data_IF_644200512508
#
_entry.id   IF_644200512508
#
_cell.length_a   1.000
_cell.length_b   1.000
_cell.length_c   1.000
_cell.angle_alpha   90.00
_cell.angle_beta   90.00
_cell.angle_gamma   90.00
#
_symmetry.space_group_name_H-M   'P 1'
#
loop_
_entity.id
_entity.type
_entity.pdbx_description
1 polymer ?
#
# COMPACT_ATOMS: atom_id res chain seq x y z
N UNK A 1 -13.43 -5.95 16.65
CA UNK A 1 -12.51 -5.06 16.26
C UNK A 1 -10.93 -5.88 16.85
N UNK A 2 -11.05 -6.89 18.00
CA UNK A 2 -10.10 -7.59 18.43
C UNK A 2 -9.65 -8.78 17.05
N UNK A 3 -10.31 -9.09 16.72
CA UNK A 3 -9.63 -10.13 15.35
C UNK A 3 -8.92 -9.04 13.92
N UNK A 4 -9.40 -7.92 14.32
CA UNK A 4 -8.80 -7.52 12.99
C UNK A 4 -7.41 -6.74 13.21
N UNK A 5 -7.15 -6.66 14.85
CA UNK A 5 -5.79 -6.40 15.38
C UNK A 5 -5.06 -7.35 15.03
N UNK A 6 -5.42 -8.87 15.66
CA UNK A 6 -4.90 -10.14 15.21
C UNK A 6 -4.50 -10.09 14.02
N UNK A 7 -5.15 -9.97 12.89
CA UNK A 7 -4.62 -9.93 11.75
C UNK A 7 -3.74 -9.15 11.12
N UNK A 8 -4.25 -7.66 11.61
CA UNK A 8 -2.71 -6.95 11.47
C UNK A 8 -1.68 -7.54 11.92
N UNK A 9 -1.22 -8.21 13.28
CA UNK A 9 -0.02 -8.32 13.71
C UNK A 9 0.33 -9.66 12.72
N UNK A 10 -0.47 -10.32 12.38
CA UNK A 10 -0.11 -11.22 11.59
C UNK A 10 0.91 -11.23 10.30
N UNK A 11 0.13 -10.04 9.67
CA UNK A 11 0.69 -9.54 8.32
C UNK A 11 2.44 -8.87 8.85
N UNK A 12 2.67 -8.32 10.22
CA UNK A 12 3.72 -7.82 10.53
C UNK A 12 4.61 -8.80 10.74
N UNK A 13 3.93 -10.33 11.24
CA UNK A 13 4.34 -11.37 11.62
C UNK A 13 4.83 -12.33 10.90
N UNK A 14 4.43 -11.63 9.03
CA UNK A 14 4.58 -12.34 8.23
C UNK A 14 3.85 -14.00 8.63
N UNK A 15 2.82 -14.10 9.30
CA UNK A 15 2.34 -15.69 9.20
C UNK A 15 1.94 -16.24 7.91
N UNK A 16 2.27 -17.29 7.50
CA UNK A 16 1.96 -18.15 6.67
C UNK A 16 0.66 -18.13 6.01
N UNK A 17 0.02 -17.66 6.50
CA UNK A 17 -1.80 -17.63 6.04
C UNK A 17 -2.13 -16.28 5.11
N UNK A 18 -1.20 -15.41 4.76
CA UNK A 18 -1.11 -14.38 3.88
C UNK A 18 -0.87 -14.62 2.78
N UNK A 19 -0.04 -15.84 2.87
CA UNK A 19 0.20 -16.37 0.96
C UNK A 19 -0.39 -17.55 1.48
N UNK A 20 -0.92 -18.25 1.81
CA UNK A 20 -1.33 -19.66 1.64
C UNK A 20 -2.30 -19.92 0.46
N UNK A 21 -2.18 -21.09 0.37
CA UNK A 21 -3.15 -21.66 -0.84
C UNK A 21 -4.00 -22.22 -1.18
N UNK A 22 -4.72 -22.46 0.46
CA UNK A 22 -5.56 -23.55 1.10
C UNK A 22 -6.87 -22.24 1.33
N UNK A 23 -7.09 -21.43 1.19
CA UNK A 23 -8.08 -20.54 1.35
C UNK A 23 -8.42 -18.89 0.66
N UNK A 24 -8.24 -19.22 -0.62
CA UNK A 24 -7.40 -18.30 -1.68
C UNK A 24 -8.68 -16.62 -1.58
N UNK A 25 -9.68 -17.07 -1.50
CA UNK A 25 -10.96 -15.61 -1.86
C UNK A 25 -11.25 -15.12 -0.02
N UNK A 26 -10.78 -15.62 0.73
CA UNK A 26 -10.92 -15.14 1.77
C UNK A 26 -9.69 -14.19 2.18
N UNK A 27 -8.38 -14.86 2.21
CA UNK A 27 -7.42 -14.31 2.46
C UNK A 27 -7.13 -13.23 1.29
N UNK A 28 -7.82 -13.19 0.13
CA UNK A 28 -7.34 -11.80 -0.87
C UNK A 28 -8.14 -10.56 -0.13
N UNK A 29 -9.59 -11.31 -0.21
CA UNK A 29 -10.89 -10.11 0.69
C UNK A 29 -10.50 -9.75 2.08
N UNK A 30 -9.75 -10.26 3.02
CA UNK A 30 -9.31 -9.33 4.01
C UNK A 30 -8.18 -8.51 3.78
N UNK A 31 -7.56 -8.82 3.22
CA UNK A 31 -5.84 -8.10 2.89
C UNK A 31 -6.75 -6.88 2.23
N UNK A 32 -7.80 -6.44 1.14
CA UNK A 32 -8.48 -5.60 0.41
C UNK A 32 -9.59 -4.87 1.51
N UNK A 33 -10.00 -5.59 2.35
CA UNK A 33 -10.54 -4.83 3.65
C UNK A 33 -9.49 -4.18 4.51
N UNK A 34 -8.25 -4.65 4.63
CA UNK A 34 -7.35 -3.92 5.53
C UNK A 34 -6.94 -2.68 4.73
N UNK A 35 -6.68 -2.95 3.13
CA UNK A 35 -6.08 -1.62 2.66
C UNK A 35 -7.29 -0.89 2.67
N UNK A 36 -8.47 -1.05 2.30
CA UNK A 36 -9.39 0.16 2.53
C UNK A 36 -9.30 1.01 3.77
N UNK A 37 -9.73 0.09 4.90
CA UNK A 37 -10.10 0.70 5.65
C UNK A 37 -8.57 1.10 6.63
N UNK A 38 -8.00 0.74 6.73
CA UNK A 38 -6.74 1.90 7.21
C UNK A 38 -6.42 2.32 5.94
N UNK A 39 -6.42 2.51 4.76
CA UNK A 39 -6.02 3.49 4.12
C UNK A 39 -6.98 4.48 3.95
N UNK A 40 -7.94 4.38 4.52
CA UNK A 40 -9.29 5.39 4.81
C UNK A 40 -9.04 6.25 5.90
N UNK A 41 -8.35 5.69 7.07
CA UNK A 41 -7.92 5.83 8.63
C UNK A 41 -6.57 7.24 8.10
N UNK A 42 -5.90 6.98 7.65
CA UNK A 42 -4.88 7.73 7.25
C UNK A 42 -4.93 9.10 6.02
N UNK A 43 -5.81 8.76 4.89
CA UNK A 43 -6.57 9.71 4.23
C UNK A 43 -7.61 10.99 4.69
N UNK A 44 -8.32 9.84 5.90
CA UNK A 44 -8.97 11.20 6.51
C UNK A 44 -8.44 12.26 7.62
N UNK A 45 -7.35 11.70 8.09
CA UNK A 45 -6.20 12.87 8.98
C UNK A 45 -5.31 13.53 8.29
N UNK A 46 -5.25 13.30 7.10
CA UNK A 46 -4.53 14.01 5.23
C UNK A 46 -5.64 14.81 5.63
N UNK A 47 -6.68 14.72 5.19
CA UNK A 47 -7.80 15.98 4.75
C UNK A 47 -8.18 17.02 6.41
N UNK A 48 -7.34 16.85 7.02
CA UNK A 48 -7.62 17.77 8.42
C UNK A 48 -7.05 18.66 8.26
N UNK A 49 -5.74 18.37 7.18
CA UNK A 49 -5.04 19.97 6.99
C UNK A 49 -5.66 21.15 7.17
N UNK A 50 -6.48 21.41 6.04
CA UNK A 50 -6.92 22.08 5.59
C UNK A 50 -8.48 22.91 6.38
N UNK A 51 -8.30 22.47 7.64
CA UNK A 51 -9.38 23.11 8.33
C UNK A 51 -9.78 24.62 8.50
N UNK A 52 -9.48 25.21 7.97
CA UNK A 52 -9.93 26.57 7.63
C UNK A 52 -10.83 27.14 6.16
N UNK A 53 -10.73 26.34 5.36
CA UNK A 53 -11.51 26.40 4.43
C UNK A 53 -13.65 25.56 4.26
N UNK A 54 -13.99 26.32 4.16
CA UNK A 54 -15.60 26.23 3.83
C UNK A 54 -16.23 25.09 3.48
N UNK A 55 -15.37 23.82 3.28
CA UNK A 55 -15.52 22.59 2.53
C UNK A 55 -15.64 21.31 3.68
N UNK A 56 -15.56 21.88 4.77
CA UNK A 56 -15.43 21.19 6.14
C UNK A 56 -15.11 19.51 6.00
N UNK A 57 -16.44 18.74 5.25
CA UNK A 57 -16.28 17.47 5.49
C UNK A 57 -15.86 16.41 4.27
N UNK A 58 -16.29 17.28 2.96
CA UNK A 58 -15.98 17.05 1.61
C UNK A 58 -14.53 16.57 0.89
N UNK A 59 -13.93 17.49 1.89
CA UNK A 59 -12.27 17.18 1.57
C UNK A 59 -11.34 16.30 2.46
N UNK A 60 -12.33 15.63 3.54
CA UNK A 60 -12.12 15.08 4.19
C UNK A 60 -11.76 13.41 3.89
N UNK A 61 -13.06 13.34 3.37
CA UNK A 61 -13.82 11.90 2.47
C UNK A 61 -13.49 12.28 1.36
N UNK A 62 -13.02 12.56 0.12
CA UNK A 62 -12.03 12.77 -0.73
C UNK A 62 -10.95 12.62 -0.28
N UNK A 63 -10.12 12.94 0.54
CA UNK A 63 -8.72 12.40 1.03
C UNK A 63 -8.68 11.18 1.19
N UNK A 64 -9.84 10.72 2.50
CA UNK A 64 -10.19 9.19 2.86
C UNK A 64 -10.16 8.41 1.78
N UNK A 65 -10.65 8.74 0.51
CA UNK A 65 -11.18 7.84 -0.83
C UNK A 65 -9.83 8.10 -1.45
N UNK A 66 -9.01 8.74 -1.50
CA UNK A 66 -8.08 8.98 -2.58
C UNK A 66 -6.74 7.82 -2.12
N UNK A 67 -6.86 8.13 -0.70
CA UNK A 67 -5.38 6.88 -0.45
C UNK A 67 -5.66 5.47 -0.73
N UNK A 68 -6.66 4.84 -0.43
CA UNK A 68 -6.81 3.33 -0.75
C UNK A 68 -7.06 2.95 -2.23
N UNK A 69 -7.39 4.21 -3.00
CA UNK A 69 -7.81 4.48 -4.02
C UNK A 69 -6.38 4.26 -5.18
N UNK A 70 -5.50 5.54 -4.93
CA UNK A 70 -3.98 5.47 -5.31
C UNK A 70 -3.56 3.99 -4.77
N UNK A 71 -3.07 3.35 -3.72
CA UNK A 71 -2.96 1.82 -3.81
C UNK A 71 -3.30 1.40 -4.60
N UNK A 72 -4.44 0.87 -4.69
CA UNK A 72 -5.60 -0.17 -5.53
C UNK A 72 -4.77 0.33 -6.80
N UNK A 73 -5.09 1.82 -7.34
CA UNK A 73 -4.84 1.87 -8.89
C UNK A 73 -3.54 2.16 -9.50
N UNK A 74 -2.54 2.18 -7.90
CA UNK A 74 -0.89 1.72 -8.76
C UNK A 74 -0.65 0.56 -9.38
N UNK A 75 -1.30 -0.36 -8.41
CA UNK A 75 -1.59 -2.02 -8.29
C UNK A 75 -1.95 -2.72 -9.91
N UNK A 76 -3.34 -2.13 -9.80
CA UNK A 76 -4.12 -2.56 -10.68
C UNK A 76 -3.56 -1.98 -12.23
N UNK A 77 -2.74 -0.90 -12.09
CA UNK A 77 -1.81 -0.32 -13.51
C UNK A 77 -0.47 -1.58 -13.63
N UNK A 78 0.18 -1.49 -12.78
CA UNK A 78 1.08 -2.45 -12.89
C UNK A 78 0.79 -3.78 -13.57
N UNK A 79 -0.24 -4.59 -12.78
CA UNK A 79 -0.52 -5.78 -12.79
C UNK A 79 -0.53 -6.32 -14.11
N UNK A 80 -0.83 -5.80 -15.83
CA UNK A 80 -0.38 -6.17 -17.22
C UNK A 80 0.47 -6.50 -17.29
N UNK A 81 1.63 -5.41 -17.22
CA UNK A 81 2.95 -5.41 -17.07
C UNK A 81 3.21 -6.13 -16.35
N UNK A 82 3.26 -6.56 -15.27
CA UNK A 82 3.66 -7.60 -14.56
C UNK A 82 3.19 -9.14 -15.07
N UNK A 83 2.16 -9.56 -15.92
CA UNK A 83 2.06 -10.53 -16.08
C UNK A 83 2.32 -10.99 -17.58
N UNK A 84 2.54 -10.05 -18.21
CA UNK A 84 3.06 -10.46 -19.26
C UNK A 84 4.37 -10.75 -18.80
N UNK A 85 5.50 -9.95 -18.64
CA UNK A 85 6.65 -10.79 -18.26
C UNK A 85 7.19 -12.04 -17.54
N UNK A 86 5.68 -11.77 -16.72
CA UNK A 86 5.83 -13.09 -15.96
C UNK A 86 5.75 -14.43 -16.37
N UNK A 87 4.76 -14.16 -17.98
CA UNK A 87 4.53 -15.39 -18.33
C UNK A 87 5.50 -15.38 -19.56
N UNK A 88 5.85 -14.36 -19.92
CA UNK A 88 7.78 -14.07 -20.71
C UNK A 88 8.94 -15.04 -19.94
N UNK A 89 8.98 -15.02 -18.69
CA UNK A 89 10.05 -15.63 -17.92
C UNK A 89 9.63 -16.97 -17.97
N UNK A 90 8.36 -17.63 -18.06
CA UNK A 90 8.14 -19.28 -17.46
C UNK A 90 7.55 -19.36 -16.22
N UNK A 91 7.23 -17.97 -15.28
CA UNK A 91 6.95 -17.71 -13.93
C UNK A 91 5.09 -18.02 -13.87
N UNK A 92 4.59 -18.31 -15.03
CA UNK A 92 2.77 -18.32 -15.00
C UNK A 92 2.60 -18.84 -14.21
N UNK A 93 3.02 -20.32 -13.39
CA UNK A 93 2.49 -21.35 -12.25
C UNK A 93 2.18 -20.25 -11.18
N UNK A 94 3.75 -19.99 -10.47
CA UNK A 94 3.35 -18.75 -9.32
C UNK A 94 2.83 -17.48 -8.99
N UNK A 95 2.53 -17.24 -10.30
CA UNK A 95 1.93 -15.63 -10.37
C UNK A 95 0.44 -15.46 -9.88
N UNK A 96 0.07 -16.29 -8.86
CA UNK A 96 -1.19 -16.37 -7.81
C UNK A 96 -0.55 -15.94 -6.59
N UNK A 97 0.81 -16.80 -6.30
CA UNK A 97 1.58 -16.68 -4.88
C UNK A 97 1.59 -15.23 -5.09
N UNK A 98 2.77 -14.44 -6.43
CA UNK A 98 3.47 -13.68 -6.49
C UNK A 98 2.03 -12.14 -6.40
N UNK A 99 1.05 -12.23 -7.16
CA UNK A 99 -0.34 -11.74 -6.65
C UNK A 99 -0.44 -11.39 -5.19
N UNK A 100 -0.78 -12.36 -4.51
CA UNK A 100 -0.70 -12.27 -2.72
C UNK A 100 0.17 -11.66 -1.62
N UNK A 101 1.41 -12.22 -2.36
CA UNK A 101 2.63 -11.49 -2.03
C UNK A 101 2.60 -10.17 -2.35
N UNK A 102 2.22 -9.70 -3.28
CA UNK A 102 2.01 -7.99 -3.93
C UNK A 102 1.29 -7.27 -2.62
N UNK A 103 -0.35 -8.03 -2.73
CA UNK A 103 -1.25 -7.54 -2.13
C UNK A 103 -1.13 -6.97 -0.54
N UNK A 104 -0.48 -8.44 0.12
CA UNK A 104 -0.11 -8.63 1.22
C UNK A 104 1.33 -7.32 1.74
N UNK A 105 1.62 -7.35 0.48
CA UNK A 105 2.76 -5.37 0.99
C UNK A 105 1.84 -4.60 0.63
N UNK A 106 0.78 -4.58 0.11
CA UNK A 106 0.26 -3.34 -0.26
C UNK A 106 -0.74 -3.02 1.48
N UNK A 107 -0.98 -4.16 1.74
CA UNK A 107 -2.02 -4.04 3.08
C UNK A 107 -1.43 -3.41 4.32
N UNK A 108 0.44 -3.99 4.35
CA UNK A 108 1.11 -3.37 4.92
C UNK A 108 1.49 -2.15 4.96
N UNK A 109 1.62 -1.26 3.79
CA UNK A 109 1.57 -0.12 3.69
C UNK A 109 0.35 0.88 4.38
N UNK A 110 -0.57 0.60 3.89
CA UNK A 110 -1.63 1.07 4.51
C UNK A 110 -2.15 0.90 6.31
N UNK A 111 -1.48 -0.17 6.50
CA UNK A 111 -1.08 -0.17 8.14
C UNK A 111 -0.12 0.37 8.74
N UNK A 112 1.21 0.47 8.05
CA UNK A 112 2.21 1.54 8.52
C UNK A 112 1.59 2.52 8.33
N UNK A 113 0.63 3.66 7.11
CA UNK A 113 0.21 4.62 7.19
C UNK A 113 -0.45 5.27 8.01
N UNK A 114 -1.63 4.27 8.66
CA UNK A 114 -2.58 4.14 9.57
C UNK A 114 -1.87 4.74 10.90
N UNK A 115 -0.80 3.58 11.19
CA UNK A 115 -0.02 3.90 12.53
C UNK A 115 0.74 4.94 12.70
N UNK A 116 1.01 5.58 11.50
CA UNK A 116 1.28 7.34 11.44
C UNK A 116 0.65 8.54 11.47
N UNK A 117 -0.79 8.04 11.83
CA UNK A 117 -1.50 8.89 11.13
C UNK A 117 -1.32 10.09 12.28
N UNK A 118 -1.91 9.31 14.46
CA UNK A 118 -1.52 9.80 15.02
C UNK A 118 -0.08 11.77 14.82
N UNK A 119 1.14 10.50 14.63
CA UNK A 119 1.98 11.85 13.96
C UNK A 119 1.80 13.01 13.13
N UNK A 120 1.22 12.15 12.03
CA UNK A 120 0.92 13.30 10.97
C UNK A 120 -0.19 14.69 11.69
N UNK A 121 -1.01 14.03 12.78
CA UNK A 121 -1.96 14.85 13.38
C UNK A 121 -1.45 15.88 14.08
N UNK A 122 -0.46 15.31 15.08
CA UNK A 122 0.69 16.04 15.96
C UNK A 122 1.34 17.51 15.18
N UNK A 123 1.60 16.70 14.20
CA UNK A 123 2.61 17.59 13.18
C UNK A 123 1.62 19.09 12.64
N UNK A 124 0.30 18.75 12.23
CA UNK A 124 -0.34 19.56 11.73
C UNK A 124 -0.72 20.50 12.96
N UNK A 125 -0.93 20.12 13.99
CA UNK A 125 -1.30 20.97 15.47
C UNK A 125 -0.16 21.94 15.90
N UNK A 126 1.32 21.82 15.21
CA UNK A 126 2.45 22.39 15.50
C UNK A 126 2.67 23.26 14.08
N UNK A 127 2.53 22.90 13.01
CA UNK A 127 2.97 23.54 11.85
C UNK A 127 2.03 23.92 10.92
N UNK A 128 0.97 25.02 10.45
CA UNK A 128 0.29 25.56 9.33
C UNK A 128 0.74 25.34 7.96
N UNK A 129 2.09 25.37 7.60
CA UNK A 129 2.74 25.77 6.35
C UNK A 129 2.69 24.30 5.43
N UNK A 130 1.79 24.80 4.62
CA UNK A 130 1.04 23.96 3.61
C UNK A 130 2.94 23.20 2.72
N UNK A 131 3.71 23.82 2.06
CA UNK A 131 4.79 23.27 1.70
C UNK A 131 5.42 21.68 2.85
N UNK A 132 5.39 22.28 4.44
CA UNK A 132 5.76 21.32 5.49
C UNK A 132 4.64 20.19 5.40
N UNK A 133 3.22 20.12 5.50
CA UNK A 133 2.48 19.53 4.96
C UNK A 133 2.66 18.49 4.13
N UNK A 134 2.60 19.05 3.25
CA UNK A 134 3.41 18.38 1.49
C UNK A 134 4.51 17.31 2.07
N UNK A 135 5.70 17.77 2.65
CA UNK A 135 7.18 16.97 2.58
C UNK A 135 6.90 16.09 4.01
N UNK A 136 5.79 16.35 4.91
CA UNK A 136 5.85 15.23 5.46
C UNK A 136 4.89 14.20 5.46
N UNK A 137 3.50 14.20 4.25
CA UNK A 137 2.67 13.28 3.88
C UNK A 137 3.72 12.35 2.93
N UNK A 138 4.49 13.30 2.27
CA UNK A 138 5.44 12.34 1.34
C UNK A 138 6.59 11.23 2.28
N UNK A 139 7.29 11.67 3.13
CA UNK A 139 7.53 11.12 4.22
C UNK A 139 6.68 10.26 4.78
N UNK A 140 6.06 10.28 5.05
CA UNK A 140 5.25 8.95 5.64
C UNK A 140 4.89 7.73 4.20
N UNK A 141 4.49 8.13 3.31
CA UNK A 141 4.48 7.14 2.31
C UNK A 141 5.74 6.84 1.78
N UNK A 142 6.51 8.03 1.89
CA UNK A 142 8.02 6.79 1.66
C UNK A 142 8.19 5.74 2.85
N UNK A 143 8.26 6.26 4.27
CA UNK A 143 8.41 4.95 5.23
C UNK A 143 7.40 3.98 4.85
N UNK A 144 6.25 4.05 4.56
CA UNK A 144 5.27 2.81 4.54
C UNK A 144 5.41 2.69 3.43
N UNK A 145 5.75 2.77 2.47
CA UNK A 145 6.15 1.64 0.80
C UNK A 145 7.63 1.13 1.35
N UNK A 146 8.70 1.63 2.00
CA UNK A 146 9.84 1.06 2.53
C UNK A 146 9.27 -0.23 3.12
N UNK A 147 8.89 0.20 4.09
CA UNK A 147 8.19 -1.20 4.63
C UNK A 147 7.56 -1.92 3.96
N UNK A 148 6.40 -1.57 3.22
CA UNK A 148 5.79 -2.83 2.04
C UNK A 148 6.60 -3.46 1.38
N UNK A 149 7.62 -2.70 0.67
CA UNK A 149 8.91 -3.54 -0.30
C UNK A 149 9.48 -4.04 0.57
N UNK A 150 10.14 -3.80 2.27
CA UNK A 150 10.37 -5.19 2.65
C UNK A 150 10.09 -6.14 3.21
N UNK A 151 8.67 -6.56 3.46
CA UNK A 151 7.83 -7.66 3.39
C UNK A 151 7.72 -8.38 2.02
N UNK A 152 7.59 -7.32 1.20
CA UNK A 152 7.45 -8.27 -0.36
C UNK A 152 8.88 -8.81 -0.65
N UNK A 153 9.62 -8.16 -0.18
CA UNK A 153 11.16 -9.03 -0.74
C UNK A 153 11.16 -10.21 0.41
N UNK A 154 10.62 -10.06 1.53
CA UNK A 154 10.87 -11.57 2.34
C UNK A 154 9.59 -12.33 1.94
N UNK A 155 8.42 -12.04 1.50
CA UNK A 155 7.85 -12.79 1.05
C UNK A 155 7.95 -13.90 -0.40
N UNK A 156 8.76 -13.19 -1.09
CA UNK A 156 9.54 -12.94 -2.40
C UNK A 156 10.55 -14.25 -2.39
N UNK A 157 11.24 -14.39 -0.60
CA UNK A 157 12.25 -15.55 -0.88
C UNK A 157 12.37 -16.78 -1.09
N UNK A 158 10.67 -17.25 -0.49
CA UNK A 158 10.40 -18.27 -1.18
C UNK A 158 9.94 -18.39 -2.63
N UNK A 159 9.38 -18.01 -3.21
CA UNK A 159 9.66 -18.07 -4.88
C UNK A 159 11.34 -17.69 -4.90
N UNK A 160 11.42 -17.01 -5.28
CA UNK A 160 13.48 -17.36 -5.55
C UNK A 160 13.98 -18.10 -5.41
N UNK A 161 13.79 -19.23 -4.54
CA UNK A 161 14.46 -20.65 -4.12
C UNK A 161 14.06 -21.39 -5.01
N UNK A 162 12.70 -21.30 -5.23
CA UNK A 162 12.55 -22.20 -6.04
C UNK A 162 12.63 -22.09 -7.91
N UNK A 163 12.86 -20.70 -8.12
CA UNK A 163 13.45 -20.36 -9.77
C UNK A 163 14.46 -18.99 -9.32
N UNK A 164 15.37 -18.67 -9.70
CA UNK A 164 16.24 -17.18 -9.56
C UNK A 164 15.78 -16.26 -10.33
N UNK A 165 14.88 -16.43 -11.31
CA UNK A 165 13.67 -14.71 -12.27
C UNK A 165 12.93 -14.63 -11.36
N UNK A 166 12.61 -14.94 -10.32
CA UNK A 166 11.63 -14.09 -9.21
C UNK A 166 12.56 -12.90 -9.10
N UNK A 167 13.44 -12.91 -8.80
CA UNK A 167 14.49 -12.04 -8.18
C UNK A 167 14.58 -10.76 -9.11
N UNK A 168 14.85 -11.03 -10.61
CA UNK A 168 14.66 -10.11 -11.65
C UNK A 168 13.05 -9.80 -11.11
N UNK A 169 11.86 -10.44 -11.22
CA UNK A 169 10.85 -9.87 -11.23
C UNK A 169 10.36 -8.73 -10.08
N UNK A 170 10.91 -9.42 -8.96
CA UNK A 170 10.98 -8.17 -8.06
C UNK A 170 10.89 -6.92 -8.46
N UNK A 171 12.39 -6.86 -9.04
CA UNK A 171 13.15 -5.49 -9.19
C UNK A 171 12.35 -5.10 -10.24
N UNK A 172 11.82 -5.87 -11.37
CA UNK A 172 11.31 -5.36 -12.44
C UNK A 172 9.52 -4.36 -11.45
N UNK A 173 9.36 -5.41 -10.55
CA UNK A 173 7.95 -4.77 -9.93
C UNK A 173 7.85 -3.63 -9.06
N UNK A 174 9.36 -3.76 -8.82
CA UNK A 174 9.74 -2.35 -7.84
C UNK A 174 9.82 -1.02 -8.86
N UNK A 175 10.56 -1.22 -10.05
CA UNK A 175 10.43 -0.43 -10.96
C UNK A 175 9.40 0.41 -11.60
N UNK A 176 8.19 -0.68 -11.64
CA UNK A 176 7.39 -0.48 -12.34
C UNK A 176 6.34 0.38 -11.71
N UNK A 177 6.50 -0.18 -10.20
CA UNK A 177 5.90 0.55 -9.47
C UNK A 177 5.69 1.72 -8.76
N UNK A 178 7.40 2.18 -8.62
CA UNK A 178 7.70 3.50 -8.37
C UNK A 178 7.13 4.53 -9.03
N UNK A 179 7.37 4.16 -10.92
CA UNK A 179 7.23 5.27 -11.61
C UNK A 179 6.02 4.96 -11.91
N UNK A 180 4.62 4.25 -11.64
CA UNK A 180 3.11 4.04 -11.48
C UNK A 180 3.29 4.96 -10.35
N UNK A 181 3.50 5.06 -9.50
CA UNK A 181 2.83 5.44 -8.23
C UNK A 181 3.68 7.26 -7.87
N UNK A 182 4.71 7.68 -8.93
CA UNK A 182 4.90 8.87 -9.21
C UNK A 182 3.60 9.71 -10.09
N UNK A 183 3.71 8.96 -11.07
CA UNK A 183 2.74 9.64 -12.16
C UNK A 183 1.21 9.69 -11.24
N UNK A 184 0.83 8.40 -10.80
CA UNK A 184 -0.52 8.56 -10.01
C UNK A 184 -0.16 9.49 -8.38
N UNK A 185 0.46 9.86 -8.31
CA UNK A 185 0.95 10.77 -6.79
C UNK A 185 0.54 12.25 -7.53
N UNK A 186 0.61 12.34 -8.71
CA UNK A 186 0.62 14.06 -9.85
C UNK A 186 -0.85 13.52 -10.22
N UNK A 187 -1.11 12.77 -11.17
CA UNK A 187 -2.85 12.76 -11.47
C UNK A 187 -4.26 13.06 -10.32
N UNK A 188 -3.99 12.73 -9.13
CA UNK A 188 -4.72 12.74 -7.90
C UNK A 188 -4.27 14.17 -7.32
N UNK A 189 -3.46 14.91 -7.77
CA UNK A 189 -3.51 16.00 -6.89
C UNK A 189 -4.78 17.15 -7.63
N UNK A 190 -5.18 17.90 -6.71
CA UNK A 190 -4.83 18.03 -5.05
C UNK A 190 -4.80 16.76 -3.86
N UNK A 191 -3.95 16.58 -3.19
CA UNK A 191 -4.47 15.82 -2.11
C UNK A 191 -5.03 16.09 -0.68
N UNK A 192 -4.44 17.40 -0.53
CA UNK A 192 -4.41 18.60 0.66
C UNK A 192 -4.91 19.51 -0.45
#
# INVERSE_FOLDING_TARGET
MYQLLLRTDDILRQRRWTTDSERPWHTARTLVWIVVLFGMTYGAVMGCFDLQSAGRLWQVVYSAIKVPLLLFATFALSLPSFYVVNMLFGLGHDFRQAIRSIMASQACVAIVLASLAPLTATWYAGSSRYDSAIAVNGLMFAVASGAGQWILRQNYRTLILKNSHHRIMLWFWLFVYVLVGIQMGWILRPFI
#
